data_IF_939265566700
#
_entry.id   IF_939265566700
#
_cell.length_a   1.000
_cell.length_b   1.000
_cell.length_c   1.000
_cell.angle_alpha   90.00
_cell.angle_beta   90.00
_cell.angle_gamma   90.00
#
_symmetry.space_group_name_H-M   'P 1'
#
loop_
_entity.id
_entity.type
_entity.pdbx_description
1 polymer ?
#
# COMPACT_ATOMS: atom_id res chain seq x y z
N UNK A 1 4.29 -16.26 33.42
CA UNK A 1 5.07 -15.54 32.90
C UNK A 1 4.57 -14.11 33.83
N UNK A 2 5.37 -13.47 34.49
CA UNK A 2 5.28 -11.83 34.83
C UNK A 2 5.30 -10.96 33.56
N UNK A 3 4.69 -10.06 33.98
CA UNK A 3 4.97 -8.45 32.79
C UNK A 3 5.99 -8.39 32.35
N UNK A 4 7.24 -8.00 33.51
CA UNK A 4 8.83 -7.91 33.62
C UNK A 4 9.53 -9.05 32.58
N UNK A 5 9.16 -10.03 32.77
CA UNK A 5 9.49 -11.19 32.06
C UNK A 5 9.49 -11.00 30.34
N UNK A 6 8.04 -10.85 29.57
CA UNK A 6 7.16 -10.76 28.72
C UNK A 6 8.09 -9.24 28.31
N UNK A 7 7.85 -8.27 28.77
CA UNK A 7 8.92 -7.26 28.18
C UNK A 7 10.26 -7.00 28.20
N UNK A 8 11.39 -8.12 29.09
CA UNK A 8 12.16 -8.01 28.89
C UNK A 8 12.60 -9.18 27.24
N UNK A 9 12.15 -10.06 27.74
CA UNK A 9 12.16 -11.16 26.24
C UNK A 9 11.44 -9.89 24.82
N UNK A 10 10.95 -9.53 25.05
CA UNK A 10 10.80 -8.37 23.63
C UNK A 10 11.52 -7.66 23.74
N UNK A 11 12.12 -7.13 24.39
CA UNK A 11 13.12 -5.89 24.37
C UNK A 11 14.53 -6.98 23.56
N UNK A 12 14.52 -8.19 23.93
CA UNK A 12 15.51 -8.98 23.47
C UNK A 12 15.60 -9.09 21.92
N UNK A 13 13.97 -9.80 21.96
CA UNK A 13 14.34 -10.20 20.83
C UNK A 13 14.23 -9.18 20.12
N UNK A 14 13.81 -8.12 20.02
CA UNK A 14 13.48 -6.60 19.42
C UNK A 14 15.40 -6.43 18.75
N UNK A 15 16.20 -6.94 19.48
CA UNK A 15 17.44 -6.21 19.70
C UNK A 15 18.24 -7.37 18.79
N UNK A 16 17.18 -8.43 18.62
CA UNK A 16 18.17 -9.94 17.82
C UNK A 16 18.43 -9.93 16.69
N UNK A 17 19.40 -10.11 16.15
CA UNK A 17 19.43 -10.94 14.43
C UNK A 17 18.41 -11.24 13.73
N UNK A 18 17.54 -12.14 14.46
CA UNK A 18 15.95 -12.35 14.04
C UNK A 18 15.00 -11.55 13.94
N UNK A 19 15.01 -10.02 14.19
CA UNK A 19 14.00 -9.40 13.96
C UNK A 19 15.05 -7.98 13.64
N UNK A 20 15.07 -7.45 14.51
CA UNK A 20 16.04 -6.69 14.44
C UNK A 20 15.23 -4.76 14.62
N UNK A 21 15.92 -3.63 15.45
CA UNK A 21 14.99 -2.75 15.76
C UNK A 21 14.61 -1.89 14.93
N UNK A 22 15.43 -1.58 13.80
CA UNK A 22 15.54 -1.09 12.48
C UNK A 22 14.21 -1.61 11.65
N UNK A 23 14.10 -2.73 12.08
CA UNK A 23 12.43 -3.63 10.87
C UNK A 23 11.61 -3.50 11.44
N UNK A 24 11.67 -3.20 12.99
CA UNK A 24 10.42 -3.01 14.03
C UNK A 24 9.94 -1.36 13.72
N UNK A 25 11.37 -0.42 13.59
CA UNK A 25 11.00 1.07 13.11
C UNK A 25 10.62 0.63 11.52
N UNK A 26 10.82 0.11 11.07
CA UNK A 26 10.23 0.27 9.54
C UNK A 26 9.48 -0.24 9.28
N UNK A 27 8.41 -1.59 10.26
CA UNK A 27 7.07 -1.80 9.77
C UNK A 27 6.02 -0.45 10.29
N UNK A 28 6.67 0.21 11.63
CA UNK A 28 5.90 0.92 12.22
C UNK A 28 5.78 2.22 11.15
N UNK A 29 6.76 2.92 10.40
CA UNK A 29 6.99 4.24 9.85
C UNK A 29 6.14 3.70 8.49
N UNK A 30 5.94 2.40 7.86
CA UNK A 30 5.41 1.82 6.29
C UNK A 30 3.85 1.76 7.41
N UNK A 31 3.53 1.32 8.06
CA UNK A 31 1.92 1.50 8.43
C UNK A 31 1.81 2.99 8.86
N UNK A 32 1.99 4.10 9.21
CA UNK A 32 1.62 5.58 10.08
C UNK A 32 1.73 5.77 8.37
N UNK A 33 2.85 5.94 7.29
CA UNK A 33 2.66 6.41 5.94
C UNK A 33 1.72 5.82 5.20
N UNK A 34 1.27 4.44 5.02
CA UNK A 34 0.32 3.98 4.53
C UNK A 34 -1.19 4.58 5.21
N UNK A 35 -1.05 4.60 6.66
CA UNK A 35 -2.81 5.51 6.64
C UNK A 35 -2.78 6.62 6.00
N UNK A 36 -1.86 7.44 6.14
CA UNK A 36 -1.30 9.07 5.96
C UNK A 36 -2.02 8.75 5.05
N UNK A 37 -1.04 8.42 3.54
CA UNK A 37 -1.38 8.45 2.57
C UNK A 37 -2.69 8.26 1.91
N UNK A 38 -3.29 7.09 2.35
CA UNK A 38 -4.89 6.29 2.20
C UNK A 38 -5.56 7.96 2.22
N UNK A 39 -5.68 8.18 3.39
CA UNK A 39 -6.53 9.59 4.29
C UNK A 39 -5.99 11.08 3.18
N UNK A 40 -5.18 11.05 2.75
CA UNK A 40 -4.93 11.79 1.58
C UNK A 40 -5.33 11.55 0.45
N UNK A 41 -5.49 10.17 0.06
CA UNK A 41 -6.16 10.03 -1.36
C UNK A 41 -7.82 9.95 -0.76
N UNK A 42 -8.24 9.58 0.07
CA UNK A 42 -10.16 9.46 0.58
C UNK A 42 -10.39 11.23 0.54
N UNK A 43 -9.68 12.01 0.97
CA UNK A 43 -9.76 13.37 0.80
C UNK A 43 -9.82 13.97 -0.26
N UNK A 44 -8.74 13.39 -1.47
CA UNK A 44 -9.03 14.40 -2.72
C UNK A 44 -10.19 13.44 -3.41
N UNK A 45 -10.29 12.13 -3.33
CA UNK A 45 -11.74 11.89 -3.52
C UNK A 45 -13.01 12.64 -2.95
N UNK A 46 -13.14 13.22 -2.07
CA UNK A 46 -14.12 13.88 -1.65
C UNK A 46 -13.86 15.63 -2.30
N UNK A 47 -12.53 16.36 -2.65
CA UNK A 47 -12.25 16.89 -2.64
C UNK A 47 -12.75 17.09 -4.60
N UNK A 48 -12.59 16.12 -5.01
CA UNK A 48 -13.47 16.09 -6.65
C UNK A 48 -14.29 16.04 -6.68
N UNK A 49 -15.34 15.05 -5.84
CA UNK A 49 -16.72 15.37 -5.86
C UNK A 49 -17.06 16.35 -5.41
N UNK A 50 -16.71 17.51 -3.99
CA UNK A 50 -17.30 18.51 -4.04
C UNK A 50 -17.35 19.58 -5.05
N UNK A 51 -15.88 19.54 -6.30
CA UNK A 51 -15.60 20.23 -7.27
C UNK A 51 -16.56 20.10 -8.53
N UNK A 52 -17.39 18.63 -8.32
CA UNK A 52 -18.36 17.95 -9.00
C UNK A 52 -19.42 18.88 -9.26
N UNK A 53 -19.81 18.34 -7.89
CA UNK A 53 -21.01 18.90 -7.41
C UNK A 53 -21.36 20.54 -7.13
N UNK A 54 -20.21 21.20 -7.57
CA UNK A 54 -20.24 22.15 -6.63
C UNK A 54 -20.20 23.11 -5.46
N UNK A 55 -20.37 22.36 -4.35
CA UNK A 55 -19.82 22.42 -3.03
C UNK A 55 -18.61 23.24 -2.49
N UNK A 56 -17.69 22.71 -3.47
CA UNK A 56 -16.57 23.44 -3.63
C UNK A 56 -16.40 24.56 -4.63
N UNK A 57 -16.12 25.45 -4.84
CA UNK A 57 -16.22 27.11 -5.74
C UNK A 57 -14.70 27.72 -5.91
N UNK A 58 -14.23 26.85 -7.52
CA UNK A 58 -13.00 27.71 -7.80
C UNK A 58 -13.05 28.79 -8.04
N UNK A 59 -12.29 30.49 -8.16
CA UNK A 59 -12.36 31.09 -8.50
C UNK A 59 -11.12 30.72 -10.22
N UNK A 60 -11.49 30.31 -11.39
CA UNK A 60 -10.95 30.18 -12.42
C UNK A 60 -12.16 29.56 -13.16
N UNK A 61 -11.72 29.89 -15.16
CA UNK A 61 -12.46 29.57 -15.55
C UNK A 61 -12.82 27.65 -16.26
N UNK A 62 -13.50 27.46 -16.79
CA UNK A 62 -13.93 25.81 -17.25
C UNK A 62 -12.39 25.09 -17.45
N UNK A 63 -11.97 25.28 -17.96
CA UNK A 63 -10.61 24.89 -18.54
C UNK A 63 -9.83 24.61 -17.40
N UNK A 64 -9.42 25.66 -16.81
CA UNK A 64 -8.67 25.95 -15.62
C UNK A 64 -9.56 24.72 -14.76
N UNK A 65 -10.87 24.56 -14.07
CA UNK A 65 -10.92 23.78 -13.25
C UNK A 65 -10.86 22.35 -14.07
N UNK A 66 -11.33 21.84 -15.42
CA UNK A 66 -11.00 20.84 -16.08
C UNK A 66 -9.26 20.17 -15.43
N UNK A 67 -8.71 21.10 -15.82
CA UNK A 67 -7.10 20.77 -15.68
C UNK A 67 -6.97 20.68 -14.28
N UNK A 68 -7.43 21.13 -13.36
CA UNK A 68 -7.69 21.17 -11.71
C UNK A 68 -8.01 19.19 -11.18
N UNK A 69 -9.08 19.26 -11.86
CA UNK A 69 -10.00 18.09 -11.62
C UNK A 69 -9.02 17.07 -12.38
N UNK A 70 -8.47 16.81 -13.74
CA UNK A 70 -7.43 15.85 -13.61
C UNK A 70 -6.14 15.81 -13.18
N UNK A 71 -5.90 16.85 -12.62
CA UNK A 71 -4.51 16.91 -12.15
C UNK A 71 -4.53 16.12 -10.71
N UNK A 72 -5.83 16.41 -9.72
CA UNK A 72 -6.04 15.43 -8.93
C UNK A 72 -6.45 14.26 -9.12
N UNK A 73 -7.13 13.75 -9.41
CA UNK A 73 -6.98 12.36 -10.37
C UNK A 73 -6.00 11.60 -10.64
N UNK A 74 -4.85 12.39 -11.32
CA UNK A 74 -3.31 12.27 -11.71
C UNK A 74 -2.55 11.63 -10.23
N UNK A 75 -2.92 13.08 -9.43
CA UNK A 75 -2.85 12.47 -7.88
C UNK A 75 -2.47 11.39 -7.23
N UNK A 76 -4.26 11.35 -7.17
CA UNK A 76 -4.97 10.10 -6.68
C UNK A 76 -3.68 8.83 -7.03
N UNK A 77 -4.06 8.98 -8.25
CA UNK A 77 -3.49 7.63 -9.03
C UNK A 77 -2.23 7.67 -9.14
N UNK A 78 -1.16 8.14 -8.58
CA UNK A 78 0.15 8.72 -8.51
C UNK A 78 0.23 7.81 -6.34
N UNK A 79 -0.48 8.75 -5.90
CA UNK A 79 -0.67 7.73 -4.53
C UNK A 79 -0.85 6.44 -4.62
N UNK A 80 -1.84 5.92 -4.98
CA UNK A 80 -1.85 4.64 -5.23
C UNK A 80 -1.23 3.59 -5.88
N UNK A 81 -0.16 4.28 -6.62
CA UNK A 81 0.94 3.47 -6.77
C UNK A 81 1.63 3.73 -6.24
N UNK A 82 2.43 4.51 -5.94
CA UNK A 82 2.99 4.23 -4.43
C UNK A 82 3.28 3.19 -3.95
N UNK A 83 1.61 3.26 -3.02
CA UNK A 83 1.15 2.16 -1.93
C UNK A 83 1.06 1.10 -2.60
N UNK A 84 0.99 0.53 -3.97
CA UNK A 84 1.40 -0.72 -3.99
C UNK A 84 3.05 -0.84 -4.53
N UNK A 85 3.90 0.15 -4.97
CA UNK A 85 4.91 -0.41 -4.95
C UNK A 85 5.74 -0.82 -3.61
N UNK A 86 5.10 0.11 -2.36
CA UNK A 86 5.98 0.40 -1.80
C UNK A 86 5.27 -0.85 -0.42
N UNK A 87 4.09 -1.44 -0.97
CA UNK A 87 3.42 -2.79 -0.08
C UNK A 87 3.99 -4.00 -0.60
N UNK A 88 4.49 -3.97 -2.18
CA UNK A 88 4.95 -5.21 -2.88
C UNK A 88 6.74 -5.37 -2.89
N UNK A 89 6.72 -4.26 -2.30
CA UNK A 89 8.39 -4.13 -2.08
C UNK A 89 8.80 -4.94 -0.08
N UNK A 90 7.82 -4.43 0.67
CA UNK A 90 7.44 -5.11 2.07
C UNK A 90 7.31 -6.23 2.01
N UNK A 91 6.10 -6.95 0.90
CA UNK A 91 5.99 -7.88 0.40
C UNK A 91 7.26 -9.03 0.18
N UNK A 92 8.29 -8.54 -0.58
CA UNK A 92 9.50 -9.28 -1.04
C UNK A 92 10.46 -8.80 0.27
N UNK A 93 10.42 -8.04 0.91
CA UNK A 93 11.68 -8.14 2.62
C UNK A 93 10.86 -9.22 3.42
N UNK A 94 9.97 -8.81 3.69
CA UNK A 94 9.41 -9.99 4.41
C UNK A 94 9.25 -11.40 4.03
N UNK A 95 9.19 -11.51 2.92
CA UNK A 95 9.57 -13.35 2.42
C UNK A 95 10.95 -13.60 2.26
N UNK A 96 12.13 -12.75 2.37
CA UNK A 96 13.63 -12.57 2.98
C UNK A 96 13.67 -12.98 4.35
N UNK A 97 14.54 -12.14 5.05
CA UNK A 97 14.94 -12.21 6.04
C UNK A 97 14.28 -11.27 7.53
N UNK A 98 13.79 -10.74 8.24
CA UNK A 98 13.34 -9.65 8.86
C UNK A 98 14.41 -8.42 9.23
N UNK A 99 15.89 -9.19 8.96
CA UNK A 99 17.14 -7.94 9.16
C UNK A 99 17.04 -7.74 8.04
N UNK A 100 16.94 -8.02 6.58
CA UNK A 100 16.81 -7.13 4.90
C UNK A 100 15.42 -5.72 4.99
N UNK A 101 14.27 -6.19 5.64
CA UNK A 101 13.20 -5.33 5.29
C UNK A 101 13.89 -4.04 5.72
N UNK A 102 14.62 -3.26 6.52
CA UNK A 102 15.08 -1.97 6.89
C UNK A 102 15.98 -1.42 5.00
N UNK A 103 17.21 -2.58 4.78
CA UNK A 103 17.56 -1.81 3.69
C UNK A 103 16.46 -1.84 2.43
N UNK A 104 16.18 -3.12 2.07
CA UNK A 104 15.63 -3.44 1.01
C UNK A 104 14.26 -2.34 1.02
N UNK A 105 13.46 -1.71 1.91
CA UNK A 105 12.28 -0.41 1.70
C UNK A 105 12.88 0.70 2.15
N UNK A 106 13.98 0.82 2.62
CA UNK A 106 14.88 2.25 2.00
C UNK A 106 15.62 2.47 0.46
N UNK A 107 16.14 1.55 0.18
CA UNK A 107 17.25 1.54 -1.34
C UNK A 107 16.81 0.15 -1.59
N UNK A 108 15.88 0.05 -3.32
CA UNK A 108 15.82 -1.03 -3.91
C UNK A 108 16.03 -0.48 -5.02
N UNK A 109 16.62 -0.80 -6.38
CA UNK A 109 16.84 -0.57 -7.69
C UNK A 109 15.42 -0.85 -8.37
N UNK A 110 15.25 0.37 -9.66
CA UNK A 110 14.30 0.47 -10.18
C UNK A 110 13.60 -0.67 -10.82
N UNK A 111 14.42 -1.49 -11.00
CA UNK A 111 13.82 -3.17 -11.94
C UNK A 111 13.65 -3.96 -10.53
N UNK A 112 13.63 -3.27 -9.79
CA UNK A 112 13.23 -4.42 -7.98
C UNK A 112 11.73 -4.67 -8.44
N UNK A 113 10.83 -3.90 -9.02
CA UNK A 113 9.61 -3.95 -8.92
C UNK A 113 9.11 -5.38 -9.94
N UNK A 114 9.86 -4.84 -10.89
CA UNK A 114 9.26 -6.22 -12.27
C UNK A 114 9.82 -7.20 -11.58
N UNK A 115 10.64 -7.40 -11.48
CA UNK A 115 11.41 -8.83 -10.38
C UNK A 115 10.23 -9.46 -9.21
N UNK A 116 9.92 -8.46 -8.44
CA UNK A 116 8.40 -9.59 -7.85
C UNK A 116 7.69 -9.39 -8.63
N UNK A 117 6.62 -8.41 -9.12
CA UNK A 117 5.85 -8.96 -10.03
C UNK A 117 6.26 -10.54 -10.93
N UNK A 118 7.39 -10.16 -11.53
CA UNK A 118 7.53 -12.12 -11.69
C UNK A 118 7.69 -12.98 -10.84
N UNK A 119 7.73 -12.75 -10.18
CA UNK A 119 7.83 -13.72 -8.86
C UNK A 119 6.54 -14.09 -8.31
N UNK A 120 5.64 -13.18 -7.74
CA UNK A 120 4.12 -13.02 -7.78
C UNK A 120 3.36 -14.19 -9.07
N UNK A 121 3.68 -13.58 -10.27
CA UNK A 121 2.85 -14.25 -10.99
C UNK A 121 3.57 -16.08 -11.41
N UNK A 122 5.11 -16.36 -10.87
CA UNK A 122 5.55 -17.65 -10.91
C UNK A 122 5.16 -18.35 -9.16
N UNK A 123 4.45 -17.61 -8.22
CA UNK A 123 4.35 -18.31 -6.79
C UNK A 123 5.22 -18.77 -6.48
N UNK A 124 6.35 -17.42 -6.51
CA UNK A 124 7.90 -17.84 -5.62
C UNK A 124 7.58 -17.35 -4.16
N UNK A 125 6.51 -16.55 -3.73
CA UNK A 125 6.36 -16.25 -2.43
C UNK A 125 6.04 -17.08 -1.45
N UNK A 126 6.15 -17.73 -0.16
CA UNK A 126 5.41 -17.81 0.98
C UNK A 126 4.08 -16.92 1.30
N UNK A 127 3.40 -16.62 1.35
CA UNK A 127 2.39 -16.25 1.75
C UNK A 127 1.77 -16.33 2.74
N UNK A 128 2.07 -17.05 3.79
CA UNK A 128 1.67 -17.32 5.09
C UNK A 128 2.66 -16.32 5.75
N UNK A 129 4.18 -16.70 5.70
CA UNK A 129 5.46 -15.86 5.93
C UNK A 129 4.88 -13.93 5.52
N UNK A 130 4.70 -13.69 4.76
CA UNK A 130 4.62 -12.31 4.11
C UNK A 130 3.27 -12.01 4.70
N UNK A 131 2.43 -12.36 5.00
CA UNK A 131 1.03 -12.36 6.26
C UNK A 131 1.65 -12.43 7.61
N UNK A 132 2.72 -12.80 7.73
CA UNK A 132 2.54 -13.41 9.20
C UNK A 132 1.94 -13.88 10.17
N UNK A 133 1.46 -14.83 9.25
CA UNK A 133 0.55 -15.84 9.69
C UNK A 133 1.06 -16.74 11.48
N UNK A 134 0.50 -16.76 12.72
CA UNK A 134 1.00 -17.71 13.37
C UNK A 134 1.77 -18.73 12.81
N UNK A 135 2.67 -19.71 13.70
CA UNK A 135 2.87 -20.98 12.91
C UNK A 135 1.92 -21.48 14.22
N UNK A 136 1.05 -22.33 13.75
CA UNK A 136 -0.01 -23.65 14.65
C UNK A 136 0.68 -24.28 15.68
N UNK A 137 1.64 -24.61 15.23
CA UNK A 137 2.32 -25.76 16.52
C UNK A 137 2.82 -24.37 17.42
N UNK A 138 2.84 -23.10 17.52
CA UNK A 138 3.23 -22.32 18.55
C UNK A 138 1.95 -21.91 19.30
N UNK A 139 0.56 -22.46 19.16
CA UNK A 139 -0.60 -21.98 19.94
C UNK A 139 -1.20 -23.74 20.20
N UNK A 140 -1.59 -23.73 21.47
CA UNK A 140 -2.07 -24.83 22.42
C UNK A 140 -3.68 -25.24 21.95
N UNK A 141 -3.34 -25.67 20.74
CA UNK A 141 -4.42 -25.74 19.90
C UNK A 141 -4.83 -27.45 20.28
N UNK A 142 -5.86 -28.01 19.96
CA UNK A 142 -6.46 -29.37 19.65
C UNK A 142 -6.31 -29.71 18.26
N UNK A 143 -7.16 -30.36 17.82
CA UNK A 143 -6.46 -31.09 16.43
C UNK A 143 -7.81 -30.29 15.60
N UNK A 144 -8.84 -30.46 15.83
CA UNK A 144 -10.08 -29.56 15.33
C UNK A 144 -9.78 -27.80 14.93
N UNK A 145 -8.99 -27.67 15.97
CA UNK A 145 -8.85 -26.25 15.95
C UNK A 145 -7.60 -26.09 15.20
N UNK A 146 -6.49 -27.01 15.19
CA UNK A 146 -5.29 -26.42 14.25
C UNK A 146 -6.10 -26.51 12.75
N UNK A 147 -6.80 -27.51 12.34
CA UNK A 147 -7.74 -27.98 11.28
C UNK A 147 -8.22 -26.82 10.46
N UNK A 148 -9.23 -25.93 11.60
CA UNK A 148 -10.30 -24.85 10.95
C UNK A 148 -9.27 -23.60 10.53
N UNK A 149 -8.23 -23.60 11.69
CA UNK A 149 -7.03 -22.25 11.78
C UNK A 149 -6.32 -22.69 9.73
N UNK A 150 -5.96 -23.70 10.04
CA UNK A 150 -5.55 -24.00 8.39
C UNK A 150 -6.12 -23.67 7.43
N UNK A 151 -7.32 -24.17 7.46
CA UNK A 151 -8.23 -23.77 6.56
C UNK A 151 -8.53 -22.40 6.10
N UNK A 152 -8.79 -21.38 6.99
CA UNK A 152 -8.84 -20.38 6.95
C UNK A 152 -7.45 -19.36 6.84
N UNK A 153 -6.53 -19.84 6.69
CA UNK A 153 -4.77 -19.75 6.24
C UNK A 153 -5.05 -19.85 4.94
N UNK A 154 -5.39 -20.76 4.63
CA UNK A 154 -5.18 -20.93 2.92
C UNK A 154 -6.38 -20.56 2.25
N UNK A 155 -7.50 -19.92 2.53
CA UNK A 155 -8.61 -19.36 1.99
C UNK A 155 -8.18 -17.78 1.89
N UNK A 156 -7.58 -17.20 3.19
CA UNK A 156 -6.84 -15.77 3.66
C UNK A 156 -5.17 -15.94 2.49
N UNK A 157 -4.51 -16.25 2.37
CA UNK A 157 -3.63 -16.54 1.47
C UNK A 157 -3.67 -16.74 0.01
N UNK A 158 -5.26 -17.53 -0.24
CA UNK A 158 -5.77 -17.44 -1.85
C UNK A 158 -6.70 -16.28 -2.08
N UNK A 159 -7.39 -15.54 -1.29
CA UNK A 159 -7.51 -14.34 -1.74
C UNK A 159 -6.51 -13.17 -1.89
N UNK A 160 -5.84 -13.11 -1.00
CA UNK A 160 -4.33 -12.10 -0.90
C UNK A 160 -3.39 -12.90 -2.19
N UNK A 161 -3.59 -13.59 -2.89
CA UNK A 161 -2.85 -14.06 -4.18
C UNK A 161 -3.65 -13.49 -5.12
N UNK A 162 -5.49 -13.21 -5.28
CA UNK A 162 -5.73 -12.54 -6.23
C UNK A 162 -5.29 -10.91 -5.57
N UNK A 163 -5.57 -10.62 -4.68
CA UNK A 163 -5.56 -9.32 -4.51
C UNK A 163 -4.17 -9.38 -4.75
N UNK A 164 -3.16 -9.60 -4.94
CA UNK A 164 -1.38 -9.40 -5.58
C UNK A 164 -1.67 -9.23 -6.95
N UNK A 165 -1.98 -9.82 -7.74
CA UNK A 165 -2.56 -10.29 -9.16
C UNK A 165 -3.24 -8.98 -9.73
N UNK A 166 -4.49 -8.49 -8.63
CA UNK A 166 -5.52 -7.57 -9.52
C UNK A 166 -4.12 -5.91 -9.14
N UNK A 167 -3.56 -5.84 -7.95
CA UNK A 167 -2.57 -5.05 -7.92
C UNK A 167 -1.82 -4.57 -8.70
N UNK A 168 -1.06 -5.27 -9.27
CA UNK A 168 -0.07 -5.80 -10.67
C UNK A 168 -0.75 -5.83 -11.84
N UNK A 169 -1.82 -5.97 -12.16
CA UNK A 169 -2.64 -5.88 -13.52
C UNK A 169 -2.90 -4.00 -13.39
N UNK A 170 -3.07 -3.56 -11.96
CA UNK A 170 -3.66 -2.10 -12.25
C UNK A 170 -2.23 -1.46 -12.58
N UNK A 171 -1.34 -1.73 -11.89
CA UNK A 171 -0.21 -1.05 -11.88
C UNK A 171 0.73 -1.17 -12.95
N UNK A 172 0.48 -2.45 -13.71
CA UNK A 172 1.25 -2.07 -15.21
C UNK A 172 0.29 -1.61 -16.21
N UNK A 173 -1.42 -1.04 -16.05
CA UNK A 173 -2.16 -0.63 -16.83
C UNK A 173 -1.62 0.85 -16.51
N UNK A 174 -1.90 1.32 -15.58
CA UNK A 174 -1.31 2.89 -15.37
C UNK A 174 0.41 3.23 -15.28
N UNK A 175 1.40 2.12 -15.30
CA UNK A 175 2.63 2.72 -15.53
C UNK A 175 3.18 3.28 -15.88
N UNK A 176 3.03 3.59 -17.20
CA UNK A 176 3.43 4.58 -18.15
C UNK A 176 2.81 5.81 -17.58
N UNK A 177 1.36 6.48 -17.32
CA UNK A 177 1.00 7.74 -16.69
C UNK A 177 1.94 7.36 -15.34
N UNK A 178 2.19 7.03 -14.61
CA UNK A 178 2.71 7.10 -13.11
C UNK A 178 4.01 7.44 -13.09
N UNK A 179 5.09 6.84 -14.20
CA UNK A 179 5.87 7.16 -14.46
C UNK A 179 6.58 8.50 -15.03
N UNK A 180 5.43 9.29 -15.93
CA UNK A 180 5.29 10.58 -16.41
C UNK A 180 5.38 11.56 -15.32
N UNK A 181 4.52 11.04 -14.45
CA UNK A 181 3.79 11.97 -13.03
C UNK A 181 4.70 12.14 -11.93
N UNK A 182 5.32 11.28 -12.01
CA UNK A 182 6.33 10.93 -10.80
C UNK A 182 7.77 11.88 -11.27
N UNK A 183 8.24 12.13 -12.08
CA UNK A 183 9.10 13.30 -12.59
C UNK A 183 8.76 14.51 -13.24
N UNK A 184 7.15 14.78 -13.19
CA UNK A 184 6.59 15.47 -13.78
C UNK A 184 7.01 16.05 -15.25
N UNK A 185 6.88 14.88 -16.21
CA UNK A 185 7.28 14.92 -17.61
C UNK A 185 5.92 14.97 -18.35
N UNK A 186 6.20 15.56 -19.94
CA UNK A 186 5.58 14.91 -20.92
C UNK A 186 4.28 14.77 -20.75
N UNK A 187 3.25 15.54 -20.23
CA UNK A 187 1.31 14.91 -19.58
C UNK A 187 1.27 16.45 -20.02
N UNK A 188 -0.24 16.18 -20.90
CA UNK A 188 -0.59 17.20 -21.63
C UNK A 188 -2.16 16.74 -20.36
N UNK A 189 -2.61 18.40 -20.34
CA UNK A 189 -3.86 18.27 -19.73
C UNK A 189 -5.18 19.24 -20.02
N UNK A 190 -6.62 19.05 -20.30
CA UNK A 190 -7.51 19.55 -20.83
C UNK A 190 -7.58 18.95 -21.82
N UNK A 191 -7.70 18.10 -22.72
CA UNK A 191 -7.85 17.36 -23.56
C UNK A 191 -9.47 16.47 -23.61
N UNK A 192 -9.91 16.69 -24.81
CA UNK A 192 -11.19 15.91 -25.08
C UNK A 192 -11.41 14.81 -26.16
N UNK A 193 -12.68 14.02 -26.26
CA UNK A 193 -12.41 12.87 -27.21
C UNK A 193 -13.45 13.48 -28.59
N UNK A 194 -14.34 14.96 -27.91
CA UNK A 194 -14.87 15.90 -29.09
C UNK A 194 -14.12 17.15 -29.42
N UNK A 195 -13.75 17.25 -30.78
CA UNK A 195 -12.40 18.60 -30.72
C UNK A 195 -13.41 19.96 -31.12
N UNK A 196 -14.68 19.51 -30.91
CA UNK A 196 -15.61 20.85 -30.47
C UNK A 196 -15.28 22.04 -29.43
N UNK A 197 -15.47 23.37 -29.91
CA UNK A 197 -14.81 24.67 -29.36
C UNK A 197 -15.34 24.45 -28.14
N UNK A 198 -16.03 23.41 -27.11
CA UNK A 198 -16.77 23.55 -25.75
C UNK A 198 -15.64 22.25 -25.30
N UNK A 199 -15.45 23.37 -24.11
CA UNK A 199 -14.56 22.56 -22.92
C UNK A 199 -15.27 21.21 -22.78
N UNK A 200 -14.63 19.98 -22.59
CA UNK A 200 -15.46 18.45 -22.47
C UNK A 200 -15.75 18.50 -21.05
N UNK A 201 -16.73 18.17 -20.33
CA UNK A 201 -17.43 17.71 -19.49
C UNK A 201 -16.08 16.53 -18.92
N UNK A 202 -16.03 16.29 -17.74
CA UNK A 202 -14.76 15.53 -16.69
C UNK A 202 -14.76 14.20 -17.51
N UNK A 203 -16.20 13.84 -17.32
CA UNK A 203 -16.32 12.26 -17.58
C UNK A 203 -15.49 11.68 -19.47
N UNK A 204 -15.90 13.26 -20.05
CA UNK A 204 -15.46 12.84 -21.49
C UNK A 204 -13.98 13.29 -21.71
N UNK A 205 -13.35 13.66 -21.04
CA UNK A 205 -11.96 14.46 -21.01
C UNK A 205 -11.07 13.31 -20.68
N UNK A 206 -9.89 13.56 -20.96
CA UNK A 206 -8.42 12.67 -21.60
C UNK A 206 -7.48 13.68 -21.04
N UNK A 207 -6.39 13.15 -20.22
CA UNK A 207 -5.06 13.79 -20.18
C UNK A 207 -3.78 12.62 -21.48
N UNK A 208 -2.99 12.94 -21.91
CA UNK A 208 -2.19 12.51 -22.74
C UNK A 208 -0.57 12.48 -22.26
N UNK A 209 -0.24 11.02 -22.09
CA UNK A 209 1.15 11.09 -21.75
C UNK A 209 2.08 10.52 -22.61
N UNK A 210 3.34 11.40 -23.33
CA UNK A 210 4.19 11.43 -24.46
C UNK A 210 5.43 10.27 -23.79
N UNK A 211 5.55 9.39 -25.02
CA UNK A 211 6.38 8.59 -24.56
C UNK A 211 7.49 7.83 -25.98
N UNK A 212 8.70 8.01 -25.81
CA UNK A 212 9.66 6.66 -26.66
C UNK A 212 9.54 5.48 -26.89
N UNK A 213 8.98 4.73 -25.63
CA UNK A 213 8.42 3.24 -25.86
C UNK A 213 7.87 3.16 -27.34
N UNK A 214 8.43 2.02 -27.98
CA UNK A 214 7.65 1.60 -29.21
C UNK A 214 6.90 -0.10 -28.73
N UNK A 215 6.21 -0.02 -29.54
CA UNK A 215 5.02 -1.21 -29.63
C UNK A 215 5.23 -2.71 -28.34
N UNK A 216 6.65 -3.17 -28.72
CA UNK A 216 7.22 -4.34 -27.98
C UNK A 216 7.49 -4.08 -27.01
N UNK A 217 7.51 -2.54 -26.29
CA UNK A 217 8.33 -1.88 -24.91
C UNK A 217 6.89 -1.41 -24.15
N UNK A 218 5.89 -1.69 -24.46
CA UNK A 218 4.82 -1.31 -23.93
C UNK A 218 4.18 -2.24 -22.83
N UNK A 219 3.40 -2.11 -22.05
CA UNK A 219 3.20 -2.54 -20.84
C UNK A 219 1.73 -3.47 -21.40
N UNK A 220 1.91 -4.69 -21.45
CA UNK A 220 0.68 -5.79 -21.42
C UNK A 220 -0.84 -5.58 -21.39
N UNK A 221 -1.32 -5.57 -22.55
CA UNK A 221 -2.97 -5.01 -22.65
C UNK A 221 -2.85 -3.79 -22.86
N UNK A 222 -1.95 -3.19 -23.91
CA UNK A 222 -2.27 -2.01 -23.98
C UNK A 222 -3.08 -2.21 -25.61
N UNK A 223 -3.92 -1.25 -25.94
CA UNK A 223 -4.77 -1.22 -27.28
C UNK A 223 -3.59 -0.18 -27.54
N UNK A 224 -3.66 -0.73 -29.23
CA UNK A 224 -2.75 0.13 -30.27
C UNK A 224 -3.36 0.37 -31.16
N UNK A 225 -4.09 1.89 -31.83
CA UNK A 225 -4.32 2.19 -33.07
C UNK A 225 -3.22 2.02 -33.97
N UNK A 226 -3.09 1.35 -35.23
CA UNK A 226 -2.00 1.43 -36.21
C UNK A 226 -1.45 2.61 -36.66
N UNK A 227 -0.01 3.05 -36.83
CA UNK A 227 0.26 3.92 -37.35
C UNK A 227 -0.22 4.63 -38.59
N UNK A 228 -0.71 4.07 -39.34
CA UNK A 228 -1.32 4.15 -40.61
C UNK A 228 -2.66 4.84 -40.49
N UNK A 229 -3.55 5.29 -39.40
CA UNK A 229 -5.09 5.69 -38.92
C UNK A 229 -4.62 6.68 -38.15
N UNK A 230 -3.67 6.85 -37.80
CA UNK A 230 -3.09 8.47 -36.81
C UNK A 230 -1.70 9.60 -37.72
N UNK A 231 -2.54 10.35 -38.00
CA UNK A 231 -1.77 11.41 -38.84
C UNK A 231 -0.30 11.61 -37.45
N UNK A 232 0.76 11.22 -38.16
CA UNK A 232 2.15 10.85 -37.64
C UNK A 232 2.53 12.50 -36.14
N UNK A 233 2.75 12.21 -35.02
CA UNK A 233 3.00 13.22 -34.77
C UNK A 233 4.74 13.87 -35.16
N UNK A 234 4.86 15.19 -35.69
CA UNK A 234 6.11 15.66 -36.25
C UNK A 234 6.98 15.29 -34.87
N UNK A 235 7.65 14.42 -34.52
CA UNK A 235 8.30 14.59 -33.13
C UNK A 235 9.48 13.53 -33.37
N UNK A 236 10.83 13.52 -33.23
CA UNK A 236 11.63 12.91 -32.66
C UNK A 236 11.68 12.00 -31.69
N UNK A 237 11.12 12.93 -30.48
CA UNK A 237 11.40 12.39 -29.28
C UNK A 237 10.41 11.49 -28.56
N UNK A 238 9.32 11.69 -29.62
CA UNK A 238 8.15 11.00 -28.77
C UNK A 238 7.28 10.03 -29.81
N UNK A 239 7.13 8.39 -29.86
CA UNK A 239 7.45 7.61 -30.37
C UNK A 239 5.44 6.76 -29.78
N UNK A 240 4.87 7.20 -29.26
CA UNK A 240 3.85 7.03 -28.69
C UNK A 240 2.87 7.99 -28.09
N UNK A 241 1.51 7.93 -27.88
CA UNK A 241 0.71 8.80 -26.85
C UNK A 241 -0.14 7.64 -26.16
N UNK A 242 0.22 8.10 -24.50
CA UNK A 242 -1.04 7.07 -24.20
C UNK A 242 -1.91 7.92 -23.42
N UNK A 243 -3.05 7.57 -24.03
CA UNK A 243 -4.56 8.52 -23.13
C UNK A 243 -5.08 7.53 -21.70
N UNK A 244 -5.35 8.43 -21.02
CA UNK A 244 -5.98 8.14 -19.96
C UNK A 244 -7.17 9.25 -19.56
N UNK A 245 -8.61 8.37 -19.86
CA UNK A 245 -9.63 8.78 -19.72
C UNK A 245 -10.23 8.79 -18.59
N UNK A 246 -10.87 10.21 -18.40
CA UNK A 246 -11.38 10.02 -16.32
C UNK A 246 -13.04 9.47 -16.33
N UNK A 247 -13.23 8.32 -16.23
CA UNK A 247 -14.24 7.46 -16.82
C UNK A 247 -14.96 7.06 -15.54
N UNK A 248 -16.00 7.28 -14.86
CA UNK A 248 -16.13 6.57 -13.85
C UNK A 248 -15.96 5.05 -13.15
N UNK A 249 -15.37 3.98 -14.26
CA UNK A 249 -14.94 2.92 -14.04
C UNK A 249 -13.40 2.77 -13.42
N UNK A 250 -12.66 3.83 -14.08
CA UNK A 250 -11.16 4.09 -13.30
C UNK A 250 -11.59 4.59 -12.15
N UNK A 251 -12.22 5.15 -11.44
CA UNK A 251 -12.64 5.72 -10.30
C UNK A 251 -12.68 4.47 -9.23
N UNK A 252 -13.62 4.15 -10.11
CA UNK A 252 -14.04 2.29 -9.17
C UNK A 252 -12.39 1.70 -9.15
N UNK A 253 -12.19 1.33 -9.91
CA UNK A 253 -10.98 0.99 -9.90
C UNK A 253 -10.15 1.37 -8.47
N UNK A 254 -9.59 2.95 -9.00
CA UNK A 254 -8.97 3.09 -7.65
C UNK A 254 -9.21 2.95 -6.32
N UNK A 255 -10.68 3.31 -6.28
CA UNK A 255 -11.10 2.88 -5.01
C UNK A 255 -11.09 1.46 -4.48
N UNK A 256 -11.54 0.25 -5.40
CA UNK A 256 -11.28 -1.25 -4.97
C UNK A 256 -9.91 -1.34 -4.46
N UNK A 257 -8.83 -1.02 -5.20
CA UNK A 257 -7.57 -1.36 -4.78
C UNK A 257 -7.22 -0.55 -3.70
N UNK A 258 -7.84 0.75 -4.09
CA UNK A 258 -7.28 1.73 -2.66
C UNK A 258 -8.16 0.37 -1.30
N UNK A 259 -9.03 0.10 -1.17
CA UNK A 259 -9.56 -0.24 -0.31
C UNK A 259 -8.90 -2.02 0.18
N UNK A 260 -8.63 -2.85 -0.90
CA UNK A 260 -7.58 -3.43 -1.12
C UNK A 260 -6.40 -3.62 -0.18
N UNK A 261 -5.43 -2.43 -0.61
CA UNK A 261 -4.14 -1.89 -0.05
C UNK A 261 -4.28 -1.74 1.73
N UNK A 262 -5.40 -0.74 1.81
CA UNK A 262 -6.08 -0.73 3.34
C UNK A 262 -6.22 -1.75 4.28
N UNK A 263 -6.80 -3.02 3.71
CA UNK A 263 -6.78 -4.11 4.02
C UNK A 263 -5.98 -4.77 4.42
N UNK A 264 -4.97 -5.26 3.50
CA UNK A 264 -3.97 -6.00 3.47
C UNK A 264 -2.43 -5.24 3.35
N UNK A 265 -2.37 -4.10 3.59
CA UNK A 265 -1.46 -3.25 3.54
C UNK A 265 -0.89 -3.13 5.63
N UNK A 266 -2.27 -2.67 5.82
CA UNK A 266 -2.60 -2.27 7.38
C UNK A 266 -2.20 -3.76 8.14
N UNK A 267 -3.19 -4.93 7.49
CA UNK A 267 -3.16 -6.07 8.24
C UNK A 267 -1.42 -6.87 7.91
N UNK A 268 -1.02 -6.47 7.23
CA UNK A 268 0.65 -6.70 6.84
C UNK A 268 1.33 -6.39 8.06
N UNK A 269 1.83 -4.87 7.73
CA UNK A 269 2.73 -4.51 9.00
C UNK A 269 2.11 -4.62 10.57
N UNK A 270 0.60 -4.71 10.76
CA UNK A 270 0.27 -4.83 12.31
C UNK A 270 0.12 -6.06 12.61
N UNK A 271 0.21 -6.92 11.66
CA UNK A 271 0.22 -8.38 12.29
C UNK A 271 1.50 -9.19 12.22
N UNK A 272 2.95 -8.06 11.73
CA UNK A 272 4.28 -8.56 11.92
C UNK A 272 4.26 -7.79 13.31
N UNK A 273 4.42 -6.72 13.29
CA UNK A 273 4.28 -5.99 14.98
C UNK A 273 3.60 -6.62 16.20
N UNK A 274 2.47 -7.43 16.02
CA UNK A 274 1.88 -8.11 16.86
C UNK A 274 2.92 -9.91 17.25
N UNK A 275 3.72 -10.42 15.73
CA UNK A 275 4.83 -11.30 15.79
C UNK A 275 5.64 -10.82 16.47
N UNK A 276 6.27 -9.67 16.32
CA UNK A 276 7.39 -9.03 16.97
C UNK A 276 7.19 -8.80 18.16
N UNK A 277 6.40 -8.36 19.07
CA UNK A 277 5.85 -8.20 20.44
C UNK A 277 5.80 -9.82 21.23
N UNK A 278 5.53 -10.67 20.85
CA UNK A 278 5.23 -11.78 21.05
C UNK A 278 6.60 -13.00 21.04
N UNK A 279 7.04 -12.05 20.53
CA UNK A 279 8.53 -12.95 19.87
C UNK A 279 8.29 -14.18 18.92
N UNK A 280 7.73 -13.98 17.81
CA UNK A 280 6.68 -14.94 17.45
C UNK A 280 6.27 -16.45 17.90
N UNK A 281 5.59 -16.29 19.38
CA UNK A 281 5.19 -16.90 19.72
C UNK A 281 3.69 -16.90 20.04
N UNK A 282 3.06 -17.70 20.06
CA UNK A 282 1.56 -17.80 21.10
C UNK A 282 0.69 -16.25 20.57
N UNK A 283 0.70 -16.05 19.43
CA UNK A 283 -0.15 -14.55 18.93
C UNK A 283 -1.24 -15.09 17.96
N UNK A 284 -2.54 -14.46 17.96
CA UNK A 284 -3.30 -14.35 16.87
C UNK A 284 -3.81 -13.24 16.20
N UNK A 285 -4.23 -13.31 15.50
CA UNK A 285 -4.49 -11.98 14.73
C UNK A 285 -5.65 -11.66 15.66
N UNK A 286 -6.11 -10.38 16.00
CA UNK A 286 -7.70 -10.10 16.60
C UNK A 286 -8.02 -8.33 16.58
N UNK A 287 -9.19 -8.31 16.60
CA UNK A 287 -10.03 -6.85 16.80
C UNK A 287 -10.04 -6.98 18.12
N UNK A 288 -9.68 -5.56 18.65
CA UNK A 288 -9.84 -5.08 19.97
C UNK A 288 -11.73 -4.52 20.03
N UNK A 289 -12.08 -5.07 21.32
CA UNK A 289 -13.21 -4.72 21.46
C UNK A 289 -14.01 -3.14 21.09
N UNK A 290 -13.20 -2.25 21.14
CA UNK A 290 -13.40 -1.30 21.00
C UNK A 290 -13.67 -0.73 18.85
N UNK A 291 -13.06 -1.76 18.18
CA UNK A 291 -13.21 -1.63 16.95
C UNK A 291 -12.39 -0.57 15.86
N UNK A 292 -11.21 -0.19 17.67
CA UNK A 292 -10.19 0.82 17.20
C UNK A 292 -8.85 0.27 16.54
N UNK A 293 -8.86 -0.76 17.15
CA UNK A 293 -7.50 -1.27 16.73
C UNK A 293 -7.76 -2.81 16.06
N UNK A 294 -7.78 -3.10 14.79
CA UNK A 294 -7.45 -4.22 13.95
C UNK A 294 -6.16 -4.47 14.17
N UNK A 295 -5.83 -5.47 14.66
CA UNK A 295 -4.53 -6.45 14.93
C UNK A 295 -4.82 -7.49 13.83
N UNK A 296 -5.09 -7.18 12.50
CA UNK A 296 -5.42 -8.54 11.68
C UNK A 296 -6.74 -9.64 11.86
N UNK A 297 -7.96 -8.85 11.24
CA UNK A 297 -9.08 -10.29 11.11
C UNK A 297 -8.42 -10.75 9.96
N UNK A 298 -8.02 -12.32 9.77
CA UNK A 298 -7.48 -12.62 8.50
C UNK A 298 -8.41 -11.70 7.06
N UNK A 299 -7.69 -10.92 6.42
CA UNK A 299 -8.33 -10.08 5.34
C UNK A 299 -9.65 -11.12 4.34
N UNK A 300 -10.55 -10.77 4.15
CA UNK A 300 -10.96 -10.98 2.98
C UNK A 300 -11.96 -12.42 3.14
N UNK A 301 -11.66 -13.23 4.70
CA UNK A 301 -12.30 -14.16 5.28
C UNK A 301 -13.89 -13.90 4.92
N UNK A 302 -14.89 -15.02 5.11
CA UNK A 302 -15.96 -15.25 5.60
C UNK A 302 -16.60 -16.27 6.62
N UNK A 303 -16.50 -16.40 7.57
CA UNK A 303 -16.74 -17.23 8.15
C UNK A 303 -18.07 -17.90 8.26
N UNK A 304 -17.62 -19.77 8.63
CA UNK A 304 -19.10 -20.13 9.00
C UNK A 304 -19.21 -20.08 10.24
N UNK A 305 -20.69 -20.14 10.85
CA UNK A 305 -21.00 -19.93 12.12
C UNK A 305 -20.42 -20.90 13.08
N UNK A 306 -19.72 -21.91 12.48
CA UNK A 306 -18.45 -22.90 13.54
C UNK A 306 -17.06 -21.94 13.61
N UNK A 307 -16.45 -21.80 12.69
CA UNK A 307 -14.96 -21.63 12.51
C UNK A 307 -15.19 -19.90 13.50
N UNK A 308 -16.87 -18.87 12.87
CA UNK A 308 -16.35 -17.67 14.00
C UNK A 308 -16.34 -18.22 15.81
N UNK A 309 -17.32 -19.37 15.86
CA UNK A 309 -17.12 -19.36 17.07
C UNK A 309 -15.67 -20.06 17.89
N UNK A 310 -15.35 -20.82 17.20
CA UNK A 310 -13.76 -21.17 17.48
C UNK A 310 -12.85 -20.23 17.28
N UNK A 311 -12.96 -19.41 16.26
CA UNK A 311 -11.68 -18.35 16.30
C UNK A 311 -12.26 -17.33 17.84
N UNK A 312 -13.42 -16.89 17.78
CA UNK A 312 -14.00 -16.12 18.81
C UNK A 312 -13.28 -16.62 20.54
N UNK A 313 -13.41 -17.96 20.81
CA UNK A 313 -12.94 -19.23 21.33
C UNK A 313 -11.27 -18.69 21.59
N UNK A 314 -10.40 -18.78 20.57
CA UNK A 314 -9.09 -18.84 20.35
C UNK A 314 -8.97 -17.31 20.61
N UNK A 315 -9.36 -16.43 20.20
CA UNK A 315 -8.94 -14.45 20.52
C UNK A 315 -9.52 -14.60 22.20
N UNK A 316 -10.41 -14.96 22.77
CA UNK A 316 -10.34 -15.04 24.04
C UNK A 316 -9.38 -15.64 24.91
N UNK A 317 -9.11 -17.09 24.52
CA UNK A 317 -7.75 -17.58 25.43
C UNK A 317 -6.82 -17.14 25.35
N UNK A 318 -6.58 -16.95 23.83
CA UNK A 318 -4.65 -16.09 23.57
C UNK A 318 -4.89 -14.79 23.78
N UNK A 319 -5.78 -13.97 23.54
CA UNK A 319 -5.53 -12.04 23.77
C UNK A 319 -5.02 -11.94 24.86
N UNK A 320 -5.48 -12.25 25.51
CA UNK A 320 -5.14 -11.80 26.96
C UNK A 320 -3.80 -12.42 27.80
N UNK A 321 -3.00 -13.37 27.18
CA UNK A 321 -1.74 -13.51 27.28
C UNK A 321 -0.31 -12.93 26.20
N UNK A 322 -1.21 -12.53 24.89
CA UNK A 322 -0.24 -11.72 24.31
C UNK A 322 0.33 -10.24 24.79
N UNK A 323 1.07 -9.45 24.86
CA UNK A 323 2.06 -8.41 24.93
C UNK A 323 1.74 -7.35 24.09
N UNK A 324 0.42 -6.79 24.50
CA UNK A 324 -0.47 -5.56 24.19
C UNK A 324 0.38 -4.16 24.69
N UNK A 325 0.28 -3.09 23.94
CA UNK A 325 0.62 -2.06 24.45
C UNK A 325 -0.12 -0.94 24.43
N UNK A 326 -0.58 -0.79 25.80
CA UNK A 326 -2.19 0.34 26.18
C UNK A 326 -1.31 1.93 25.74
N UNK A 327 -0.56 1.95 25.33
CA UNK A 327 0.28 3.69 24.86
C UNK A 327 0.63 2.97 23.36
N UNK A 328 -0.17 3.99 22.20
CA UNK A 328 0.34 3.43 20.63
C UNK A 328 1.98 3.16 21.05
N UNK A 329 2.51 3.17 19.66
CA UNK A 329 4.31 3.09 19.15
C UNK A 329 4.49 4.53 19.60
N UNK A 330 5.39 5.15 20.09
CA UNK A 330 5.96 6.19 19.99
C UNK A 330 7.72 5.59 19.93
N UNK A 331 7.78 6.89 18.82
CA UNK A 331 9.34 6.83 18.79
C UNK A 331 9.82 8.11 19.91
N UNK A 332 10.59 7.30 20.45
CA UNK A 332 11.38 8.68 22.02
C UNK A 332 12.57 9.16 21.15
N UNK A 333 12.76 10.05 21.29
CA UNK A 333 13.76 10.60 20.92
C UNK A 333 14.78 11.14 22.28
N UNK A 334 15.48 10.64 23.14
CA UNK A 334 15.60 11.07 24.61
C UNK A 334 17.06 11.74 24.70
N UNK A 335 17.66 12.16 23.22
CA UNK A 335 18.91 13.09 22.98
C UNK A 335 18.61 14.19 22.21
N UNK A 336 19.15 15.19 22.77
CA UNK A 336 19.50 16.86 22.70
C UNK A 336 18.57 17.58 22.14
N UNK A 337 17.10 17.38 23.26
CA UNK A 337 16.25 18.68 22.72
C UNK A 337 16.56 19.94 22.68
N UNK A 338 17.60 20.28 23.19
CA UNK A 338 17.95 21.68 22.87
C UNK A 338 18.52 22.22 22.03
N UNK A 339 19.69 21.21 21.29
CA UNK A 339 20.17 21.62 19.60
C UNK A 339 19.14 20.71 18.50
N UNK A 340 17.86 20.02 18.63
CA UNK A 340 17.07 19.81 18.03
C UNK A 340 16.23 20.87 17.94
N UNK A 341 15.93 21.31 18.77
CA UNK A 341 15.05 22.19 19.32
C UNK A 341 15.35 23.61 18.51
N UNK A 342 16.13 24.30 19.05
CA UNK A 342 17.10 24.95 18.11
C UNK A 342 17.62 24.97 16.57
N UNK A 343 17.63 24.02 16.10
CA UNK A 343 17.68 23.62 14.20
C UNK A 343 16.07 23.78 14.45
N UNK A 344 15.31 23.04 14.96
CA UNK A 344 14.04 23.29 14.24
C UNK A 344 13.30 24.38 14.28
N UNK A 345 14.02 25.78 14.80
CA UNK A 345 13.39 26.78 15.10
C UNK A 345 13.94 27.74 13.97
N UNK A 346 15.39 27.46 13.61
CA UNK A 346 16.15 27.67 12.59
C UNK A 346 15.97 27.77 11.69
N UNK A 347 15.85 26.16 11.50
CA UNK A 347 16.23 25.46 9.88
C UNK A 347 14.84 24.78 9.17
N UNK A 348 15.15 24.97 7.98
CA UNK A 348 13.88 24.44 7.01
C UNK A 348 14.04 22.40 7.04
N UNK A 349 15.25 22.24 7.32
CA UNK A 349 15.15 20.87 7.34
C UNK A 349 16.44 20.77 8.22
N UNK A 350 16.33 19.79 9.52
CA UNK A 350 17.21 19.62 10.48
C UNK A 350 17.62 17.58 9.91
N UNK A 351 19.16 17.81 9.72
CA UNK A 351 19.59 16.49 9.72
C UNK A 351 20.41 15.61 11.12
N UNK A 352 20.07 14.80 11.44
CA UNK A 352 20.79 14.02 12.40
C UNK A 352 21.67 13.10 12.22
N UNK A 353 22.65 12.73 12.26
CA UNK A 353 23.66 11.81 11.68
C UNK A 353 23.89 10.52 13.03
N UNK A 354 23.51 9.43 12.94
CA UNK A 354 24.05 8.63 13.96
C UNK A 354 25.35 7.69 13.35
N UNK A 355 26.46 7.95 14.44
CA UNK A 355 27.54 7.07 14.09
C UNK A 355 27.92 5.70 14.73
#
# INVERSE_FOLDING_TARGET
MLLSDKLLKWNNFKQSAQFGNDTYLSLIVYGRNLYSVINTIEAYFIMLEGLENNTIKLKCDQKNLLQVKQHISLDILFHIMIVIETTVVLCHALSKNYVEVPQTMTYYRTNLVDEIFKNIKNKKYDLEKILGLPKLQYLNLSVDEQNILQSCYKETTGTFSEVLMHWMDFYENFRIIYNKSKHGLALMTGGGVNADKQVPEFSKSHLVAFTSLTQNKMPPRTFFIPSKDVKKLDSTWFKTQSFMKFLPELFSQMKAVLTELKDYGTYISRNHLLYAKNCGEDYLPYKDDAGIKEFGIFPGLKYSENEQRVIDRLIRDIVPNMNHEKKGIQYDHTSNHEQLNNSMKNDVITNIFFE
#
